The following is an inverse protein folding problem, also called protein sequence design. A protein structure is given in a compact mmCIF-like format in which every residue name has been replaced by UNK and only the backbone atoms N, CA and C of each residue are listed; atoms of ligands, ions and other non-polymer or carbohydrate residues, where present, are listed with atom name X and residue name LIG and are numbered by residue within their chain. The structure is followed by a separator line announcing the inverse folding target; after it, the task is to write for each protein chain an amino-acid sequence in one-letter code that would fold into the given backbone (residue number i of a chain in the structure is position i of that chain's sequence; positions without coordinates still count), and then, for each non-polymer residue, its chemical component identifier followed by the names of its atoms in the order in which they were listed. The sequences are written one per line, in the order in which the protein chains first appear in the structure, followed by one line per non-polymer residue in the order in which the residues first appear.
data_IF_790415007693
#
_entry.id   IF_790415007693
#
_cell.length_a   1.000
_cell.length_b   1.000
_cell.length_c   1.000
_cell.angle_alpha   90.00
_cell.angle_beta   90.00
_cell.angle_gamma   90.00
#
_symmetry.space_group_name_H-M   'P 1'
#
loop_
_entity.id
_entity.type
_entity.pdbx_description
1 polymer ?
#
# COMPACT_ATOMS: atom_id res chain seq x y z
N UNK A 1 13.82 14.15 12.43
CA UNK A 1 12.98 12.97 12.01
C UNK A 1 13.82 12.43 11.37
N UNK A 2 13.81 10.81 11.56
CA UNK A 2 14.78 9.87 10.65
C UNK A 2 14.36 9.53 9.54
N UNK A 3 14.76 9.76 8.68
CA UNK A 3 14.18 9.70 7.19
C UNK A 3 14.04 8.26 7.05
N UNK A 4 13.40 7.59 6.39
CA UNK A 4 12.68 6.12 6.55
C UNK A 4 14.29 5.42 5.81
N UNK A 5 15.03 4.46 6.05
CA UNK A 5 15.88 4.00 5.75
C UNK A 5 16.10 3.65 4.34
N UNK A 6 15.28 3.19 3.83
CA UNK A 6 14.92 3.33 2.00
C UNK A 6 13.64 3.91 1.83
N UNK A 7 13.62 4.32 0.66
CA UNK A 7 12.96 4.93 -0.09
C UNK A 7 11.36 4.38 -0.61
N UNK A 8 10.35 4.72 -0.94
CA UNK A 8 9.48 4.22 -1.35
C UNK A 8 8.92 4.37 -2.87
N UNK A 9 8.99 3.28 -3.45
CA UNK A 9 8.64 3.19 -5.31
C UNK A 9 7.50 3.81 -5.20
N UNK A 10 7.49 4.94 -6.12
CA UNK A 10 6.07 5.54 -6.60
C UNK A 10 6.79 5.37 -7.82
N UNK A 11 5.86 4.19 -8.40
CA UNK A 11 4.90 3.63 -9.64
C UNK A 11 4.17 4.89 -10.20
N UNK A 12 4.34 5.47 -11.85
CA UNK A 12 3.60 6.58 -12.34
C UNK A 12 2.38 6.27 -12.58
N UNK A 13 2.20 5.24 -12.97
CA UNK A 13 0.55 4.98 -13.24
C UNK A 13 0.92 4.95 -14.88
N UNK A 14 -0.42 5.17 -14.86
CA UNK A 14 -1.02 5.07 -16.34
C UNK A 14 0.13 6.38 -16.99
N UNK A 15 1.28 6.46 -18.04
CA UNK A 15 1.85 7.03 -18.27
C UNK A 15 1.17 8.62 -19.28
N UNK A 16 -0.33 8.04 -19.89
CA UNK A 16 -0.64 8.81 -20.52
C UNK A 16 -1.82 9.38 -19.57
N UNK A 17 -2.20 8.85 -18.41
CA UNK A 17 -3.10 9.63 -17.70
C UNK A 17 -2.63 10.92 -16.74
N UNK A 18 -3.59 11.88 -15.62
CA UNK A 18 -2.47 11.99 -14.40
C UNK A 18 -1.03 11.81 -13.30
N UNK A 19 -1.29 10.26 -13.52
CA UNK A 19 -0.28 9.91 -12.69
C UNK A 19 1.45 10.34 -12.81
N UNK A 20 1.95 10.82 -13.64
CA UNK A 20 3.02 11.11 -14.10
C UNK A 20 2.96 12.83 -13.71
N UNK A 21 2.38 13.40 -13.56
CA UNK A 21 2.15 14.88 -12.91
C UNK A 21 1.66 14.71 -11.53
N UNK A 22 0.98 13.88 -10.77
CA UNK A 22 0.58 14.01 -9.39
C UNK A 22 2.16 13.47 -8.57
N UNK A 23 2.71 12.24 -8.89
CA UNK A 23 4.16 11.65 -8.63
C UNK A 23 5.05 12.57 -8.55
N UNK A 24 5.40 13.54 -9.76
CA UNK A 24 6.49 14.32 -9.53
C UNK A 24 5.86 15.34 -8.95
N UNK A 25 5.15 15.92 -9.11
CA UNK A 25 4.48 16.87 -7.75
C UNK A 25 4.70 16.55 -6.37
N UNK A 26 4.38 15.12 -6.28
CA UNK A 26 4.06 14.45 -4.56
C UNK A 26 5.73 14.38 -4.08
N UNK A 27 6.41 13.89 -5.23
CA UNK A 27 7.75 14.04 -4.70
C UNK A 27 8.90 14.91 -4.54
N UNK A 28 8.24 16.24 -5.55
CA UNK A 28 8.98 17.75 -5.03
C UNK A 28 8.57 17.97 -3.76
N UNK A 29 7.43 17.85 -3.82
CA UNK A 29 6.78 18.75 -2.10
C UNK A 29 7.57 17.83 -0.64
N UNK A 30 7.45 16.10 -1.02
CA UNK A 30 8.41 15.37 0.03
C UNK A 30 9.95 15.86 0.09
N UNK A 31 10.26 16.23 -0.74
CA UNK A 31 11.56 16.58 -0.89
C UNK A 31 11.95 17.90 0.03
N UNK A 32 10.82 18.97 -0.65
CA UNK A 32 11.07 20.39 -0.23
C UNK A 32 10.40 20.16 1.84
N UNK A 33 9.85 19.39 2.02
CA UNK A 33 9.22 19.33 3.45
C UNK A 33 9.43 18.33 3.76
N UNK A 34 11.12 17.67 3.70
CA UNK A 34 11.61 16.45 4.90
C UNK A 34 10.48 15.36 5.11
N UNK A 35 9.95 15.04 3.74
CA UNK A 35 9.21 14.15 3.61
C UNK A 35 9.92 12.66 3.12
N UNK A 36 9.40 11.09 3.29
CA UNK A 36 10.39 10.21 2.77
C UNK A 36 10.94 10.57 1.32
N UNK A 37 12.27 9.50 1.19
CA UNK A 37 12.71 9.63 -0.36
C UNK A 37 11.92 8.94 -1.10
N UNK A 38 10.97 9.81 -2.01
CA UNK A 38 10.80 9.16 -3.30
C UNK A 38 11.19 8.46 -4.28
N UNK A 39 11.69 7.31 -4.54
CA UNK A 39 11.74 6.96 -6.27
C UNK A 39 10.75 6.61 -6.85
N UNK A 40 11.06 7.80 -8.03
CA UNK A 40 10.02 7.71 -8.97
C UNK A 40 10.33 6.25 -9.91
N UNK A 41 9.07 5.51 -10.45
CA UNK A 41 9.32 4.38 -11.32
C UNK A 41 8.90 4.77 -12.46
N UNK A 42 8.87 4.55 -13.55
CA UNK A 42 8.85 4.50 -14.86
C UNK A 42 9.33 5.31 -16.02
N UNK A 43 9.26 5.42 -17.02
CA UNK A 43 9.92 6.24 -18.00
C UNK A 43 10.01 7.54 -17.99
N UNK A 44 11.86 7.78 -18.30
CA UNK A 44 12.72 8.79 -17.80
C UNK A 44 12.07 9.70 -18.61
N UNK A 45 11.26 9.38 -20.05
CA UNK A 45 11.33 10.57 -20.61
C UNK A 45 9.76 11.40 -20.42
N UNK A 46 8.86 10.62 -20.14
CA UNK A 46 7.80 11.15 -19.28
C UNK A 46 7.44 11.56 -18.29
N UNK A 47 8.45 11.45 -17.30
CA UNK A 47 9.07 11.63 -15.55
C UNK A 47 9.35 13.24 -15.99
N UNK A 48 10.49 13.66 -17.03
CA UNK A 48 11.17 14.79 -17.35
C UNK A 48 9.91 15.61 -18.25
N UNK A 49 9.46 15.07 -19.05
CA UNK A 49 8.25 16.02 -19.48
C UNK A 49 7.10 16.71 -18.07
N UNK A 50 7.23 15.47 -17.27
CA UNK A 50 6.26 16.42 -15.89
C UNK A 50 7.14 17.28 -15.19
N UNK A 51 8.09 16.87 -15.00
CA UNK A 51 9.00 18.06 -14.38
C UNK A 51 9.08 18.74 -14.73
N UNK A 52 9.40 19.20 -15.88
CA UNK A 52 9.68 20.82 -16.45
C UNK A 52 8.35 21.37 -16.22
N UNK A 53 6.84 21.14 -15.97
CA UNK A 53 5.90 22.16 -15.41
C UNK A 53 6.08 22.26 -14.20
N UNK A 54 5.84 20.86 -13.55
CA UNK A 54 5.11 20.36 -12.25
C UNK A 54 7.31 20.53 -10.80
N UNK A 55 8.00 20.56 -11.57
CA UNK A 55 9.20 20.95 -10.57
C UNK A 55 9.97 21.72 -11.09
N UNK A 56 10.18 22.59 -11.98
CA UNK A 56 11.66 23.06 -13.02
C UNK A 56 12.62 23.18 -11.62
N UNK A 57 12.59 23.83 -11.29
CA UNK A 57 13.38 23.53 -10.42
C UNK A 57 14.76 22.42 -9.88
N UNK A 58 13.99 21.34 -10.18
CA UNK A 58 14.40 20.06 -9.93
C UNK A 58 15.09 19.26 -10.94
N UNK A 59 16.41 18.59 -10.64
CA UNK A 59 16.92 17.88 -11.77
C UNK A 59 16.43 16.47 -11.50
N UNK A 60 16.57 15.87 -13.04
CA UNK A 60 15.89 14.07 -12.97
C UNK A 60 17.12 13.79 -12.88
N UNK A 61 17.48 12.68 -11.96
CA UNK A 61 18.16 11.52 -11.86
C UNK A 61 18.13 10.44 -11.75
N UNK A 62 18.69 10.14 -13.37
CA UNK A 62 18.78 8.46 -13.47
C UNK A 62 19.21 8.01 -12.42
N UNK A 63 18.64 6.77 -11.55
CA UNK A 63 19.06 5.87 -10.64
C UNK A 63 19.22 4.27 -11.02
N UNK A 64 19.90 3.86 -10.08
CA UNK A 64 19.55 1.87 -9.92
C UNK A 64 18.88 2.05 -8.45
N UNK A 65 18.29 1.12 -8.66
CA UNK A 65 17.94 0.99 -7.50
C UNK A 65 18.54 0.92 -5.94
N UNK A 66 19.54 -0.46 -6.38
CA UNK A 66 20.11 -1.39 -5.52
C UNK A 66 21.46 -0.15 -5.10
N UNK A 67 21.78 1.09 -5.89
CA UNK A 67 23.02 1.88 -5.95
C UNK A 67 22.00 3.70 -6.05
N UNK A 68 21.66 3.72 -4.81
CA UNK A 68 21.11 5.12 -4.48
C UNK A 68 21.99 6.15 -4.17
N UNK A 69 22.62 7.23 -4.65
CA UNK A 69 23.31 8.60 -4.82
C UNK A 69 22.84 8.56 -3.09
N UNK A 70 23.29 9.88 -2.87
CA UNK A 70 23.39 10.77 -1.43
C UNK A 70 21.97 11.65 -1.72
N UNK A 71 21.16 11.47 -0.62
CA UNK A 71 19.71 12.25 -1.13
C UNK A 71 20.24 13.69 -1.12
N UNK A 72 19.50 14.74 -2.16
CA UNK A 72 19.58 15.88 -2.79
C UNK A 72 18.52 16.14 -2.78
N UNK A 73 17.91 17.94 -2.09
CA UNK A 73 16.58 17.62 -1.70
C UNK A 73 16.79 18.82 -3.22
N UNK A 74 17.49 19.07 -4.21
CA UNK A 74 17.08 19.75 -5.61
C UNK A 74 16.99 18.73 -6.72
N UNK A 75 16.73 17.38 -6.38
CA UNK A 75 16.80 16.50 -7.72
C UNK A 75 15.97 15.53 -6.98
N UNK A 76 14.83 14.66 -8.24
CA UNK A 76 14.01 13.92 -8.11
C UNK A 76 14.83 12.26 -8.68
N UNK A 77 14.84 11.28 -8.09
CA UNK A 77 15.59 10.18 -8.51
C UNK A 77 14.24 9.48 -9.14
N UNK A 78 15.11 8.82 -10.47
CA UNK A 78 14.21 8.39 -11.42
C UNK A 78 14.74 6.79 -11.07
N UNK A 79 14.06 5.87 -11.43
CA UNK A 79 14.27 4.36 -11.94
C UNK A 79 14.06 4.27 -13.22
N UNK A 80 14.46 4.60 -14.31
CA UNK A 80 13.63 4.41 -15.88
C UNK A 80 13.55 3.01 -15.91
N UNK A 81 12.34 3.21 -16.49
CA UNK A 81 11.97 1.92 -17.12
C UNK A 81 11.45 2.03 -18.60
N UNK A 82 12.05 2.02 -19.18
CA UNK A 82 12.09 2.61 -20.66
C UNK A 82 10.83 1.42 -21.27
N UNK A 83 9.77 1.23 -21.28
CA UNK A 83 8.50 0.20 -21.75
C UNK A 83 7.25 1.44 -22.43
N UNK A 84 7.23 2.28 -22.57
CA UNK A 84 6.52 3.19 -23.69
C UNK A 84 7.16 4.05 -24.59
N UNK A 85 7.24 3.53 -25.77
CA UNK A 85 7.90 3.86 -26.69
C UNK A 85 7.24 5.69 -26.73
N UNK A 86 8.37 6.52 -27.55
CA UNK A 86 8.53 8.01 -27.13
C UNK A 86 6.99 8.35 -27.94
N UNK A 87 6.95 7.94 -29.08
CA UNK A 87 6.17 8.12 -30.06
C UNK A 87 4.34 7.65 -29.30
N UNK A 88 4.47 7.38 -28.59
CA UNK A 88 3.17 6.35 -27.94
C UNK A 88 3.20 7.18 -26.84
N UNK A 89 3.51 8.13 -26.60
CA UNK A 89 3.46 8.81 -25.09
C UNK A 89 2.29 10.63 -25.71
N UNK A 90 1.11 10.14 -25.26
CA UNK A 90 0.05 10.99 -25.67
C UNK A 90 -0.61 11.33 -24.46
N UNK A 91 -0.62 12.08 -23.53
CA UNK A 91 -1.07 12.53 -22.33
C UNK A 91 -2.55 13.23 -22.94
N UNK A 92 -3.70 12.08 -21.87
CA UNK A 92 -4.80 12.14 -22.29
C UNK A 92 -5.59 11.19 -23.40
N UNK A 93 -4.67 10.38 -24.32
CA UNK A 93 -4.98 9.50 -24.57
C UNK A 93 -5.03 7.47 -24.10
N UNK A 94 -6.23 6.99 -23.94
CA UNK A 94 -5.91 5.94 -23.30
C UNK A 94 -5.47 4.68 -24.87
N UNK A 95 -4.42 4.44 -24.22
CA UNK A 95 -3.55 3.25 -25.18
C UNK A 95 -3.14 1.82 -24.58
N UNK A 96 -3.05 0.83 -25.35
CA UNK A 96 -2.54 -0.56 -25.25
C UNK A 96 -0.79 -0.48 -24.65
N UNK A 97 -0.28 0.53 -25.46
CA UNK A 97 1.13 0.72 -25.02
C UNK A 97 1.33 1.10 -23.39
N UNK A 98 0.49 2.51 -23.73
CA UNK A 98 0.52 3.03 -21.94
C UNK A 98 0.09 1.70 -20.74
N UNK A 99 -0.79 1.39 -21.22
CA UNK A 99 -1.37 -0.05 -20.51
C UNK A 99 -0.38 -1.00 -20.61
N UNK A 100 0.38 -1.82 -20.99
CA UNK A 100 1.52 -2.64 -20.75
C UNK A 100 2.83 -1.95 -20.15
N UNK A 101 3.06 -0.35 -20.14
CA UNK A 101 4.17 0.38 -19.51
C UNK A 101 3.76 0.31 -18.09
N UNK A 102 2.48 0.62 -17.93
CA UNK A 102 1.86 0.62 -16.42
C UNK A 102 2.13 -0.37 -15.56
N UNK A 103 2.20 -1.60 -16.27
CA UNK A 103 2.56 -3.04 -15.42
C UNK A 103 4.10 -3.10 -15.64
N UNK A 104 4.60 -3.04 -16.68
CA UNK A 104 6.17 -2.62 -16.42
C UNK A 104 6.63 -1.85 -15.21
N UNK A 105 6.05 -0.20 -15.13
CA UNK A 105 6.24 0.20 -13.98
C UNK A 105 5.99 -0.56 -12.46
N UNK A 106 5.21 -1.16 -12.31
CA UNK A 106 4.65 -1.85 -11.11
C UNK A 106 5.57 -2.92 -10.95
N UNK A 107 5.67 -3.75 -11.71
CA UNK A 107 6.69 -4.92 -11.52
C UNK A 107 7.82 -4.37 -11.17
N UNK A 108 8.75 -3.47 -12.09
CA UNK A 108 9.95 -2.85 -11.09
C UNK A 108 9.69 -2.07 -9.56
N UNK A 109 9.38 -1.97 -10.06
CA UNK A 109 8.84 -1.17 -8.05
C UNK A 109 8.73 -2.10 -7.42
N UNK A 110 7.57 -3.20 -7.72
CA UNK A 110 7.53 -4.40 -6.54
C UNK A 110 9.04 -4.95 -6.22
N UNK A 111 9.42 -5.29 -7.48
CA UNK A 111 11.26 -6.27 -7.68
C UNK A 111 12.29 -4.80 -6.74
N UNK A 112 11.87 -3.73 -7.02
CA UNK A 112 13.19 -3.11 -6.13
C UNK A 112 12.62 -3.48 -4.84
N UNK A 113 11.05 -3.46 -3.96
CA UNK A 113 10.74 -3.97 -2.86
C UNK A 113 11.21 -5.08 -2.73
N UNK A 114 10.91 -5.55 -3.17
CA UNK A 114 11.32 -7.29 -2.96
C UNK A 114 13.04 -7.43 -2.26
N UNK A 115 13.41 -6.86 -3.22
CA UNK A 115 15.58 -7.01 -3.31
C UNK A 115 15.70 -6.11 -1.75
N UNK A 116 14.56 -5.27 -1.59
CA UNK A 116 15.19 -4.37 0.15
C UNK A 116 15.48 -2.96 -0.42
N UNK A 117 15.55 -2.80 -1.72
CA UNK A 117 15.86 -1.12 -2.01
C UNK A 117 15.02 -0.33 -2.02
N UNK A 118 13.33 -0.70 -1.41
CA UNK A 118 12.30 0.04 -1.80
C UNK A 118 11.61 -0.07 0.10
N UNK A 119 11.50 0.83 0.50
CA UNK A 119 10.35 0.32 2.02
C UNK A 119 8.88 -0.44 1.50
N UNK A 120 8.26 0.43 0.69
CA UNK A 120 6.85 0.24 0.06
C UNK A 120 7.13 0.37 -1.40
N UNK A 121 5.91 0.12 -2.17
CA UNK A 121 5.34 0.53 -3.24
C UNK A 121 3.91 1.11 -3.31
N UNK A 122 4.21 2.72 -3.93
CA UNK A 122 3.06 3.26 -4.13
C UNK A 122 2.52 3.47 -5.50
N UNK A 123 1.41 3.27 -6.00
CA UNK A 123 1.34 3.35 -7.45
C UNK A 123 0.01 4.16 -7.62
N UNK A 124 0.26 5.32 -8.64
CA UNK A 124 -0.29 6.61 -9.02
C UNK A 124 -0.95 6.01 -9.79
N UNK A 125 -2.42 5.99 -10.33
CA UNK A 125 -3.59 5.76 -10.93
C UNK A 125 -3.41 4.94 -12.37
N UNK A 126 -3.81 4.20 -12.51
CA UNK A 126 -4.28 3.49 -13.52
C UNK A 126 -5.37 3.46 -14.81
N UNK A 127 -5.17 2.47 -15.64
CA UNK A 127 -6.63 2.31 -16.80
C UNK A 127 -6.54 0.99 -17.00
N UNK A 128 -7.50 0.38 -16.39
CA UNK A 128 -7.92 -0.73 -15.80
C UNK A 128 -8.57 -0.84 -18.12
N UNK A 129 -8.71 -0.40 -18.72
CA UNK A 129 -9.04 -0.70 -20.52
C UNK A 129 -7.66 -0.86 -20.87
N UNK A 130 -6.96 0.03 -20.37
CA UNK A 130 -5.60 0.26 -21.14
C UNK A 130 -4.75 -0.61 -20.95
N UNK A 131 -4.75 -1.16 -19.69
CA UNK A 131 -4.26 -2.38 -19.21
C UNK A 131 -4.94 -3.77 -19.96
N UNK A 132 -6.20 -3.96 -19.95
CA UNK A 132 -6.71 -5.11 -20.50
C UNK A 132 -6.35 -4.89 -22.10
N UNK A 133 -6.71 -3.51 -22.65
CA UNK A 133 -5.78 -3.68 -24.43
C UNK A 133 -4.49 -3.94 -24.23
N UNK A 134 -3.83 -3.94 -23.52
CA UNK A 134 -2.26 -4.49 -23.58
C UNK A 134 -2.06 -5.87 -24.34
N UNK A 135 -3.61 -6.82 -23.74
CA UNK A 135 -3.66 -8.33 -23.69
C UNK A 135 -3.48 -8.68 -22.30
N UNK A 136 -2.97 -8.30 -21.43
CA UNK A 136 -2.91 -8.50 -19.79
C UNK A 136 -4.44 -8.60 -18.87
N UNK A 137 -4.69 -9.65 -18.76
CA UNK A 137 -6.25 -9.93 -18.10
C UNK A 137 -5.50 -9.33 -16.81
N UNK A 138 -6.21 -8.44 -16.37
CA UNK A 138 -6.14 -7.63 -14.89
C UNK A 138 -7.46 -7.10 -14.86
N UNK A 139 -7.77 -7.73 -13.18
CA UNK A 139 -8.97 -6.88 -12.54
C UNK A 139 -8.64 -6.28 -11.41
N UNK A 140 -7.40 -5.42 -11.08
CA UNK A 140 -7.35 -4.93 -9.99
C UNK A 140 -5.77 -5.35 -9.63
N UNK A 141 -4.87 -4.55 -8.75
CA UNK A 141 -3.62 -4.42 -8.07
C UNK A 141 -3.38 -5.72 -7.30
N UNK A 142 -4.45 -5.98 -6.41
CA UNK A 142 -4.35 -7.12 -5.50
C UNK A 142 -3.68 -8.66 -6.01
N UNK A 143 -4.57 -8.86 -7.05
CA UNK A 143 -4.36 -10.37 -8.15
C UNK A 143 -3.25 -9.99 -8.71
N UNK A 144 -2.62 -8.74 -9.17
CA UNK A 144 -1.50 -8.95 -10.13
C UNK A 144 -0.16 -8.96 -9.27
N UNK A 145 -0.42 -8.09 -8.09
CA UNK A 145 0.78 -8.66 -7.13
C UNK A 145 0.72 -9.89 -6.50
N UNK A 146 0.39 -10.40 -6.10
CA UNK A 146 -0.51 -11.83 -5.70
C UNK A 146 0.40 -12.87 -6.68
N UNK A 147 0.20 -12.51 -8.37
CA UNK A 147 0.67 -13.51 -9.07
C UNK A 147 2.11 -13.39 -9.39
N UNK A 148 2.61 -11.80 -9.26
CA UNK A 148 3.72 -11.29 -9.48
C UNK A 148 4.78 -12.12 -8.40
N UNK A 149 4.22 -11.77 -6.92
CA UNK A 149 5.43 -12.79 -6.32
C UNK A 149 5.34 -13.84 -5.72
N UNK A 150 4.63 -14.56 -6.47
CA UNK A 150 4.81 -15.48 -6.96
C UNK A 150 3.50 -16.42 -6.06
N UNK A 151 2.84 -15.74 -5.03
CA UNK A 151 1.80 -16.24 -3.93
C UNK A 151 0.75 -16.97 -4.27
N UNK A 152 0.07 -17.57 -3.57
CA UNK A 152 -1.62 -17.53 -3.77
C UNK A 152 -2.24 -16.48 -3.21
N UNK A 153 -3.36 -16.16 -3.67
CA UNK A 153 -4.37 -14.82 -3.44
C UNK A 153 -4.68 -15.09 -2.36
N UNK A 154 -4.47 -15.88 -1.06
CA UNK A 154 -4.72 -15.94 0.30
C UNK A 154 -3.46 -15.83 1.00
N UNK A 155 -2.57 -15.75 0.48
CA UNK A 155 -1.09 -15.73 1.12
C UNK A 155 -1.50 -13.48 0.77
N UNK A 156 -2.16 -12.79 -0.04
CA UNK A 156 -2.07 -11.03 0.39
C UNK A 156 -3.10 -10.87 1.09
N UNK A 157 -2.93 -10.17 1.83
CA UNK A 157 -3.47 -9.68 3.15
C UNK A 157 -3.95 -8.23 2.69
N UNK A 158 -5.34 -7.75 3.22
CA UNK A 158 -5.32 -6.24 3.37
C UNK A 158 -5.31 -5.48 4.29
N UNK A 159 -4.10 -4.78 4.42
CA UNK A 159 -3.74 -3.87 5.78
C UNK A 159 -4.83 -2.67 5.45
N UNK A 160 -5.65 -1.89 6.22
CA UNK A 160 -6.13 -0.91 5.80
C UNK A 160 -5.23 -0.09 7.15
N UNK A 161 -5.32 1.13 6.76
CA UNK A 161 -4.76 2.27 7.81
C UNK A 161 -5.58 3.58 7.39
N UNK A 162 -5.94 4.18 9.04
CA UNK A 162 -6.72 5.51 8.80
C UNK A 162 -7.26 5.72 10.34
N UNK A 163 -7.36 6.96 10.67
CA UNK A 163 -8.21 7.60 12.08
C UNK A 163 -7.04 7.02 13.48
N UNK A 164 -5.72 6.70 13.31
CA UNK A 164 -5.27 6.11 14.07
C UNK A 164 -5.04 4.45 14.13
N UNK A 165 -5.56 4.01 13.23
CA UNK A 165 -5.66 2.42 12.99
C UNK A 165 -4.73 1.79 12.11
N UNK A 166 -4.52 1.15 12.25
CA UNK A 166 -3.78 -0.12 11.17
C UNK A 166 -4.41 -1.72 11.27
N UNK A 167 -5.18 -1.76 10.44
CA UNK A 167 -6.20 -3.38 10.83
C UNK A 167 -6.02 -4.58 9.34
N UNK A 168 -5.24 -5.07 9.77
CA UNK A 168 -4.99 -6.27 9.15
C UNK A 168 -6.52 -7.49 8.66
N UNK A 169 -6.50 -7.57 7.32
CA UNK A 169 -7.60 -8.80 7.50
C UNK A 169 -7.42 -9.76 7.05
N UNK A 170 -7.82 -11.63 7.76
CA UNK A 170 -7.62 -12.72 7.30
C UNK A 170 -8.64 -13.05 6.56
N UNK A 171 -9.66 -12.43 6.16
CA UNK A 171 -10.85 -12.94 5.14
C UNK A 171 -11.07 -11.25 4.40
N UNK A 172 -11.52 -11.12 3.31
CA UNK A 172 -11.90 -9.51 3.15
C UNK A 172 -13.60 -9.85 2.36
N UNK A 173 -13.25 -9.89 0.93
CA UNK A 173 -14.04 -9.42 -0.27
C UNK A 173 -15.38 -10.42 -0.32
N UNK A 174 -15.99 -11.36 0.48
CA UNK A 174 -16.73 -12.77 0.52
C UNK A 174 -17.93 -12.54 0.98
N UNK A 175 -19.02 -13.54 1.21
CA UNK A 175 -19.95 -13.24 2.72
C UNK A 175 -19.60 -13.69 3.67
N UNK A 176 -20.58 -13.40 4.90
CA UNK A 176 -19.75 -13.38 6.09
C UNK A 176 -19.89 -14.94 6.32
N UNK A 177 -20.70 -15.72 6.33
CA UNK A 177 -20.97 -16.99 6.59
C UNK A 177 -19.61 -18.21 5.71
N UNK A 178 -19.54 -17.61 4.20
CA UNK A 178 -17.99 -17.89 3.69
C UNK A 178 -16.43 -17.72 4.00
N UNK A 179 -16.72 -16.27 4.87
CA UNK A 179 -15.54 -15.75 5.34
C UNK A 179 -15.49 -16.51 6.80
N UNK A 180 -16.37 -16.62 7.70
CA UNK A 180 -16.18 -17.47 8.65
C UNK A 180 -15.93 -19.43 8.33
N UNK A 181 -16.31 -19.86 7.41
CA UNK A 181 -16.34 -21.50 7.11
C UNK A 181 -14.99 -21.20 6.60
N UNK A 182 -14.31 -20.06 6.09
CA UNK A 182 -12.55 -20.52 5.72
C UNK A 182 -11.94 -20.27 6.72
N UNK A 183 -12.08 -19.31 7.61
CA UNK A 183 -11.49 -18.89 8.63
C UNK A 183 -10.50 -20.24 8.98
N UNK A 184 -9.04 -20.15 8.98
CA UNK A 184 -8.73 -21.22 9.96
C UNK A 184 -7.23 -20.73 11.02
N UNK A 185 -6.59 -20.99 11.60
CA UNK A 185 -4.96 -21.12 12.24
C UNK A 185 -4.25 -20.63 11.54
N UNK A 186 -4.26 -21.01 10.63
CA UNK A 186 -2.89 -20.51 9.30
C UNK A 186 -3.27 -19.26 8.62
N UNK A 187 -4.78 -18.77 8.18
CA UNK A 187 -4.96 -17.99 7.53
C UNK A 187 -5.00 -16.47 8.54
N UNK A 188 -5.02 -16.75 10.11
CA UNK A 188 -5.00 -15.72 10.69
C UNK A 188 -3.56 -15.43 11.31
N UNK A 189 -2.66 -16.66 11.38
CA UNK A 189 -1.21 -16.27 11.16
C UNK A 189 -0.79 -15.97 10.21
N UNK A 190 -0.92 -16.22 8.89
CA UNK A 190 -0.16 -15.84 7.59
C UNK A 190 -0.46 -14.00 7.39
N UNK A 191 -1.69 -13.76 7.93
CA UNK A 191 -2.45 -12.23 8.31
C UNK A 191 -1.48 -11.55 9.67
N UNK A 192 -1.48 -12.33 10.59
CA UNK A 192 -0.71 -11.10 11.34
C UNK A 192 1.01 -11.13 11.42
N UNK A 193 1.32 -12.13 10.33
CA UNK A 193 2.77 -12.48 9.96
C UNK A 193 3.27 -11.65 8.88
N UNK A 194 2.27 -11.35 7.64
CA UNK A 194 2.26 -10.26 7.00
C UNK A 194 2.30 -8.66 7.55
N UNK A 195 1.26 -8.65 8.94
CA UNK A 195 1.06 -7.31 9.29
C UNK A 195 2.20 -6.84 9.84
N UNK A 196 3.34 -8.02 10.82
CA UNK A 196 4.66 -7.92 11.35
C UNK A 196 5.67 -7.55 10.25
N UNK A 197 5.70 -7.89 8.89
CA UNK A 197 6.36 -7.91 7.88
C UNK A 197 6.30 -6.27 7.30
N UNK A 198 5.31 -5.88 7.01
CA UNK A 198 4.46 -4.51 6.89
C UNK A 198 5.23 -3.56 8.14
N UNK A 199 4.99 -3.88 9.15
CA UNK A 199 5.38 -3.08 10.34
C UNK A 199 6.34 -2.60 10.51
N UNK A 200 7.76 -3.81 10.04
CA UNK A 200 9.35 -3.68 10.04
C UNK A 200 9.24 -2.62 8.75
N UNK A 201 8.97 -3.15 7.66
CA UNK A 201 9.00 -2.11 6.35
C UNK A 201 8.76 -0.53 6.92
N UNK A 202 7.34 -0.29 7.25
CA UNK A 202 6.95 1.05 8.02
C UNK A 202 8.00 1.83 8.88
N UNK A 203 8.79 0.90 9.40
CA UNK A 203 10.03 1.01 10.96
C UNK A 203 9.61 0.93 11.84
N UNK A 204 8.70 0.34 12.36
CA UNK A 204 7.99 -0.03 13.63
C UNK A 204 9.00 -1.74 13.87
N UNK A 205 10.24 -1.54 14.41
CA UNK A 205 11.25 -2.23 14.86
C UNK A 205 10.23 -3.40 15.79
N UNK A 206 9.60 -3.23 16.66
CA UNK A 206 8.93 -4.83 17.56
C UNK A 206 7.42 -4.58 17.76
N UNK A 207 6.34 -4.38 16.98
CA UNK A 207 5.28 -4.19 16.72
C UNK A 207 4.76 -5.47 17.45
N UNK A 208 3.64 -4.47 18.28
CA UNK A 208 2.72 -5.50 18.73
C UNK A 208 1.12 -5.48 18.36
N UNK A 209 0.71 -6.64 18.32
CA UNK A 209 -0.21 -7.08 17.53
C UNK A 209 -1.33 -7.14 18.21
N UNK A 210 -2.60 -6.76 17.97
CA UNK A 210 -3.76 -7.31 18.59
C UNK A 210 -4.64 -8.30 18.16
N UNK A 211 -4.82 -9.58 18.38
CA UNK A 211 -5.60 -10.44 17.14
C UNK A 211 -7.26 -10.10 17.88
N UNK A 212 -7.98 -10.24 17.24
CA UNK A 212 -9.85 -10.07 17.18
C UNK A 212 -10.25 -11.38 17.72
N UNK A 213 -10.83 -11.47 18.53
CA UNK A 213 -11.67 -13.12 18.17
C UNK A 213 -12.67 -13.03 17.37
N UNK A 214 -12.99 -13.90 16.56
CA UNK A 214 -14.01 -14.80 15.49
C UNK A 214 -15.77 -13.57 16.16
N UNK A 215 -15.70 -14.07 17.56
CA UNK A 215 -17.23 -14.36 18.13
C UNK A 215 -16.74 -13.24 19.16
N UNK A 216 -18.02 -12.45 19.47
CA UNK A 216 -18.71 -11.46 20.66
C UNK A 216 -17.60 -12.27 21.66
N UNK A 217 -16.90 -11.03 22.57
CA UNK A 217 -16.00 -11.46 23.36
C UNK A 217 -14.67 -12.40 23.27
N UNK A 218 -14.41 -12.59 21.94
CA UNK A 218 -13.72 -14.16 22.26
C UNK A 218 -14.54 -15.13 22.19
N UNK A 219 -15.76 -15.43 22.42
CA UNK A 219 -16.47 -17.03 22.53
C UNK A 219 -16.69 -17.26 23.82
N UNK A 220 -16.32 -16.31 25.19
CA UNK A 220 -16.06 -16.70 26.44
C UNK A 220 -16.08 -17.94 27.09
N UNK A 221 -15.10 -18.60 26.39
CA UNK A 221 -14.77 -19.81 27.12
C UNK A 221 -15.66 -21.12 26.24
N UNK A 222 -16.30 -20.78 25.15
CA UNK A 222 -16.50 -21.58 24.71
C UNK A 222 -18.59 -21.20 24.36
N UNK A 223 -19.25 -20.31 25.26
CA UNK A 223 -20.13 -20.06 25.34
C UNK A 223 -21.30 -19.39 24.19
N UNK A 224 -20.20 -18.81 23.44
CA UNK A 224 -21.13 -18.20 22.34
C UNK A 224 -20.07 -18.87 21.03
N UNK A 225 -19.38 -19.58 20.95
CA UNK A 225 -19.37 -20.41 20.24
C UNK A 225 -17.76 -20.62 20.16
N UNK A 226 -17.41 -21.91 19.79
CA UNK A 226 -16.17 -21.91 19.67
C UNK A 226 -15.05 -22.02 18.90
N UNK A 227 -15.29 -21.33 17.69
CA UNK A 227 -14.59 -20.45 16.22
C UNK A 227 -13.37 -20.11 16.88
N UNK A 228 -13.04 -19.41 18.09
CA UNK A 228 -12.38 -18.29 18.54
C UNK A 228 -11.46 -19.89 19.47
N UNK A 229 -11.75 -20.76 19.91
CA UNK A 229 -11.06 -22.06 20.26
C UNK A 229 -10.29 -22.85 19.29
N UNK A 230 -11.09 -22.98 18.71
CA UNK A 230 -10.92 -23.75 17.56
C UNK A 230 -9.90 -23.07 16.39
N UNK A 231 -9.73 -21.59 16.22
CA UNK A 231 -9.23 -21.50 15.58
C UNK A 231 -7.80 -19.63 15.92
N UNK A 232 -8.70 -19.21 16.38
CA UNK A 232 -8.06 -18.05 17.06
C UNK A 232 -7.17 -17.82 18.00
N UNK A 233 -7.19 -18.58 18.79
CA UNK A 233 -6.64 -19.06 20.29
C UNK A 233 -5.14 -19.91 20.09
N UNK A 234 -5.21 -20.93 18.78
CA UNK A 234 -4.45 -21.72 18.25
C UNK A 234 -3.04 -20.84 17.39
N UNK A 235 -3.52 -19.53 16.58
CA UNK A 235 -3.26 -19.08 16.10
C UNK A 235 -2.49 -17.94 16.89
N UNK A 236 -3.23 -17.49 17.98
CA UNK A 236 -2.37 -16.23 19.22
C UNK A 236 -1.26 -17.24 19.60
N UNK A 237 -1.26 -18.49 19.90
CA UNK A 237 -0.39 -19.59 21.06
C UNK A 237 0.77 -19.92 19.81
N UNK A 238 0.98 -20.21 18.47
CA UNK A 238 1.38 -20.10 17.41
C UNK A 238 2.23 -18.72 17.34
N UNK A 239 1.73 -17.69 17.14
CA UNK A 239 2.41 -16.29 16.93
C UNK A 239 3.40 -16.51 18.01
N UNK A 240 2.87 -16.49 19.70
CA UNK A 240 3.94 -16.12 20.48
C UNK A 240 4.71 -17.45 20.99
N UNK A 241 4.88 -18.06 20.42
CA UNK A 241 6.08 -19.23 20.46
C UNK A 241 6.78 -18.83 19.50
N UNK A 242 6.59 -18.43 18.18
CA UNK A 242 7.47 -17.32 17.62
C UNK A 242 7.90 -16.31 17.90
N UNK A 243 7.81 -15.63 18.99
CA UNK A 243 8.18 -14.80 19.82
C UNK A 243 7.83 -13.32 19.31
N UNK A 244 6.63 -13.12 18.36
CA UNK A 244 5.87 -11.90 18.38
C UNK A 244 5.17 -11.65 19.68
N UNK A 245 4.97 -10.42 19.81
CA UNK A 245 4.27 -9.48 20.96
C UNK A 245 2.79 -9.40 20.14
N UNK A 246 2.32 -10.79 20.93
CA UNK A 246 0.69 -10.65 20.59
C UNK A 246 -0.09 -10.65 21.78
N UNK A 247 -0.99 -10.05 21.71
CA UNK A 247 -2.39 -9.73 22.30
C UNK A 247 -3.35 -10.20 21.87
N UNK A 248 -4.51 -11.10 22.53
CA UNK A 248 -5.56 -11.63 21.94
C UNK A 248 -5.60 -13.37 21.62
N UNK A 249 -6.27 -14.03 21.80
CA UNK A 249 -7.41 -13.76 20.77
C UNK A 249 -8.57 -12.42 21.95
N UNK A 250 -8.80 -11.30 21.61
CA UNK A 250 -9.82 -10.21 22.57
C UNK A 250 -10.87 -10.23 21.89
N UNK A 251 -12.16 -9.80 22.54
CA UNK A 251 -13.16 -9.18 22.10
C UNK A 251 -12.92 -7.41 21.32
N UNK A 252 -13.37 -7.81 19.97
CA UNK A 252 -12.69 -6.43 19.36
C UNK A 252 -13.24 -5.37 19.30
N UNK A 253 -14.24 -4.86 20.61
CA UNK A 253 -14.74 -3.56 21.17
C UNK A 253 -13.84 -3.72 22.48
N UNK A 254 -13.41 -4.22 23.11
CA UNK A 254 -12.40 -4.20 23.84
C UNK A 254 -11.07 -3.52 23.41
N UNK A 255 -10.34 -4.90 22.84
CA UNK A 255 -9.16 -4.99 21.83
C UNK A 255 -9.26 -3.22 21.47
N UNK A 256 -9.80 -3.14 20.23
CA UNK A 256 -9.87 -1.47 19.82
C UNK A 256 -9.73 -0.27 20.56
N UNK A 257 -9.74 0.01 21.91
CA UNK A 257 -9.64 1.25 22.68
C UNK A 257 -8.30 1.09 23.13
N UNK A 258 -7.68 -0.19 22.93
CA UNK A 258 -6.34 -0.23 23.12
C UNK A 258 -5.08 0.80 22.49
N UNK A 259 -4.75 1.70 23.51
CA UNK A 259 -3.84 2.58 22.28
C UNK A 259 -2.00 1.99 22.28
N UNK A 260 -1.92 0.94 22.80
CA UNK A 260 -0.22 0.40 23.07
C UNK A 260 -0.15 -0.73 21.35
N UNK A 261 -1.04 -1.19 21.17
CA UNK A 261 -1.50 -1.94 19.34
C UNK A 261 -0.93 -1.14 18.36
N UNK A 262 0.31 -1.83 17.60
CA UNK A 262 0.72 -1.36 16.30
C UNK A 262 -0.49 -1.72 15.12
N UNK A 263 -1.02 -3.01 15.37
CA UNK A 263 -1.70 -3.09 14.40
C UNK A 263 -2.65 -4.30 14.86
N UNK A 264 -3.91 -4.48 14.11
CA UNK A 264 -4.65 -5.15 14.99
C UNK A 264 -4.78 -6.51 13.52
N UNK A 265 -5.51 -7.32 14.04
CA UNK A 265 -5.89 -8.85 13.02
C UNK A 265 -7.40 -9.02 13.02
N UNK A 266 -7.76 -8.32 12.13
CA UNK A 266 -9.67 -8.73 12.09
C UNK A 266 -9.94 -9.81 11.05
N UNK A 267 -10.80 -10.33 11.32
CA UNK A 267 -11.23 -12.10 11.56
C UNK A 267 -11.75 -11.90 9.53
N UNK A 268 -13.07 -10.51 9.60
CA UNK A 268 -13.64 -10.47 8.59
C UNK A 268 -13.90 -8.87 8.26
N UNK A 269 -14.08 -8.85 7.15
CA UNK A 269 -14.52 -7.34 6.30
C UNK A 269 -14.51 -6.15 7.26
N UNK A 270 -15.71 -6.45 7.93
CA UNK A 270 -16.92 -5.25 8.74
C UNK A 270 -16.04 -4.84 9.99
N UNK A 271 -15.65 -6.21 10.65
CA UNK A 271 -14.74 -6.00 11.77
C UNK A 271 -14.12 -5.01 11.87
N UNK A 272 -12.75 -4.71 10.41
CA UNK A 272 -12.12 -4.36 10.58
C UNK A 272 -12.60 -2.64 10.22
N UNK A 273 -13.09 -3.04 8.92
CA UNK A 273 -13.48 -1.88 8.22
C UNK A 273 -14.66 -0.64 8.95
N UNK A 274 -15.44 -1.20 9.37
CA UNK A 274 -16.21 -0.01 10.34
C UNK A 274 -14.91 0.59 11.16
N UNK A 275 -14.80 0.45 12.06
CA UNK A 275 -13.53 1.09 13.15
C UNK A 275 -12.75 1.83 12.04
N UNK A 276 -12.22 1.56 11.41
CA UNK A 276 -11.26 2.76 10.58
C UNK A 276 -12.21 3.83 9.96
N UNK A 277 -13.13 3.17 9.13
CA UNK A 277 -14.10 4.17 8.47
C UNK A 277 -15.21 5.02 9.21
N UNK A 278 -15.14 4.75 10.26
CA UNK A 278 -15.91 5.50 11.27
C UNK A 278 -14.73 6.89 11.90
N UNK A 279 -13.14 6.15 12.11
CA UNK A 279 -12.40 7.62 12.69
C UNK A 279 -12.07 8.40 11.70
N UNK A 280 -11.78 7.60 10.73
CA UNK A 280 -10.95 7.84 9.47
C UNK A 280 -11.88 8.77 7.99
N UNK A 281 -13.18 8.27 8.02
CA UNK A 281 -14.07 8.83 6.89
C UNK A 281 -13.32 8.29 5.90
N UNK A 282 -13.23 8.94 4.27
CA UNK A 282 -12.36 9.16 3.49
C UNK A 282 -10.92 9.10 3.53
N UNK A 283 -10.36 9.64 5.11
CA UNK A 283 -8.98 9.60 4.67
C UNK A 283 -8.17 7.98 5.07
N UNK A 284 -8.68 7.01 4.51
CA UNK A 284 -8.01 5.91 4.88
C UNK A 284 -7.15 5.38 3.50
N UNK A 285 -6.25 4.53 3.98
CA UNK A 285 -5.75 3.74 2.71
C UNK A 285 -5.59 2.18 2.93
N UNK A 286 -6.16 1.72 1.72
CA UNK A 286 -5.46 0.33 1.65
C UNK A 286 -4.51 0.02 1.06
N UNK A 287 -3.79 -1.21 1.54
CA UNK A 287 -2.51 -1.96 1.21
C UNK A 287 -2.85 -3.02 0.94
N UNK A 288 -2.06 -3.76 -0.11
CA UNK A 288 -1.71 -5.06 0.05
C UNK A 288 -0.58 -5.45 0.46
N UNK A 289 -0.48 -6.51 1.33
CA UNK A 289 0.74 -6.74 2.52
C UNK A 289 0.98 -8.51 1.89
N UNK A 290 1.90 -8.92 1.77
CA UNK A 290 2.50 -10.34 1.60
C UNK A 290 3.88 -10.39 1.08
N UNK A 291 4.44 -11.53 0.73
CA UNK A 291 5.53 -11.93 0.15
C UNK A 291 7.04 -10.57 0.17
N UNK A 292 7.12 -9.85 1.42
CA UNK A 292 7.67 -9.09 2.23
C UNK A 292 7.66 -7.60 1.19
N UNK A 293 6.37 -7.44 0.77
CA UNK A 293 6.37 -6.55 -0.01
C UNK A 293 5.11 -5.68 0.85
N UNK A 294 4.51 -3.93 0.82
CA UNK A 294 3.64 -3.23 1.14
C UNK A 294 3.77 -2.50 -0.32
N UNK A 295 2.40 -2.70 -0.74
CA UNK A 295 2.06 -2.47 -2.23
C UNK A 295 0.56 -1.78 -1.47
N UNK A 296 0.72 -0.16 -2.11
CA UNK A 296 -0.90 0.50 -2.12
C UNK A 296 -1.03 0.77 -3.82
N UNK A 297 -2.08 1.36 -3.65
CA UNK A 297 -2.61 2.37 -5.13
C UNK A 297 -3.47 3.32 -4.57
N UNK A 298 -3.42 4.81 -4.96
CA UNK A 298 -4.20 5.69 -4.86
C UNK A 298 -6.08 5.46 -5.50
N UNK A 299 -7.13 5.63 -5.00
CA UNK A 299 -7.89 5.10 -5.37
C UNK A 299 -8.59 5.61 -6.55
N UNK A 300 -7.96 7.13 -7.15
CA UNK A 300 -8.85 7.91 -8.09
C UNK A 300 -8.08 7.41 -9.68
N UNK A 301 -9.08 7.40 -10.73
CA UNK A 301 -9.50 7.21 -12.06
C UNK A 301 -7.89 7.99 -12.74
N UNK A 302 -7.48 7.54 -13.99
CA UNK A 302 -6.45 7.90 -14.90
C UNK A 302 -6.60 9.46 -15.06
N UNK A 303 -7.43 9.93 -14.80
CA UNK A 303 -7.67 11.32 -15.13
C UNK A 303 -7.46 11.53 -16.44
N UNK A 304 -7.88 11.04 -17.79
CA UNK A 304 -7.48 11.51 -19.14
C UNK A 304 -7.98 12.70 -19.68
N UNK A 305 -9.17 13.17 -19.32
CA UNK A 305 -9.59 14.12 -19.46
C UNK A 305 -8.88 15.71 -18.83
N UNK A 306 -7.73 15.46 -17.70
CA UNK A 306 -7.54 16.66 -17.27
C UNK A 306 -5.92 15.90 -17.14
N UNK A 307 -5.19 15.08 -18.18
CA UNK A 307 -3.94 14.67 -18.22
C UNK A 307 -3.46 15.50 -19.42
N UNK A 308 -2.25 16.36 -19.23
CA UNK A 308 -1.33 16.84 -20.30
C UNK A 308 -2.01 18.93 -19.88
N UNK A 309 -2.92 18.78 -18.59
CA UNK A 309 -3.15 20.66 -18.15
C UNK A 309 -2.46 20.73 -17.09
N UNK A 310 -1.66 19.64 -15.91
CA UNK A 310 -0.99 19.95 -15.20
C UNK A 310 -1.61 20.40 -13.63
N UNK A 311 -3.28 20.41 -14.15
CA UNK A 311 -4.09 20.52 -12.51
C UNK A 311 -4.08 19.64 -11.83
N UNK A 312 -3.95 18.27 -12.06
CA UNK A 312 -4.16 17.34 -10.72
C UNK A 312 -3.77 17.57 -9.66
N UNK A 313 -3.98 17.30 -8.40
CA UNK A 313 -4.34 17.63 -6.78
C UNK A 313 -3.14 16.37 -6.05
N UNK A 314 -1.94 16.73 -5.86
CA UNK A 314 -1.10 15.51 -5.48
C UNK A 314 -1.73 15.06 -4.47
N UNK A 315 -2.47 15.88 -3.62
CA UNK A 315 -2.71 15.75 -2.16
C UNK A 315 -3.64 14.25 -1.42
N UNK A 316 -4.11 13.49 -2.04
CA UNK A 316 -4.31 12.14 -2.31
C UNK A 316 -3.54 11.06 -2.39
N UNK A 317 -2.45 11.62 -3.30
CA UNK A 317 -0.72 10.38 -3.00
C UNK A 317 -0.51 10.87 -2.19
N UNK A 318 -0.18 12.14 -1.47
CA UNK A 318 0.45 12.68 -0.34
C UNK A 318 0.01 12.04 0.83
N UNK A 319 -1.12 11.50 1.00
CA UNK A 319 -1.80 11.29 2.25
C UNK A 319 -2.02 9.60 2.11
N UNK A 320 -1.50 9.20 1.00
CA UNK A 320 -1.40 7.60 0.81
C UNK A 320 -0.22 7.08 1.44
N UNK A 321 1.17 8.02 0.86
CA UNK A 321 2.50 7.96 1.44
C UNK A 321 2.20 8.33 2.72
N UNK A 322 1.69 9.52 3.50
CA UNK A 322 2.15 9.31 4.75
C UNK A 322 1.15 8.17 5.78
N UNK A 323 0.48 7.55 5.31
CA UNK A 323 -0.67 6.86 5.92
C UNK A 323 0.40 5.35 5.50
N UNK A 324 1.13 5.15 4.64
CA UNK A 324 1.86 4.30 4.15
C UNK A 324 3.21 4.39 5.39
N UNK A 325 3.90 5.39 5.48
CA UNK A 325 5.31 6.02 6.03
C UNK A 325 5.04 6.26 7.56
N UNK A 326 4.04 6.38 8.15
CA UNK A 326 3.77 7.45 9.22
C UNK A 326 2.41 6.63 10.27
N UNK A 327 1.94 6.26 9.49
CA UNK A 327 -0.06 5.61 9.84
C UNK A 327 -0.63 6.89 9.98
N UNK A 328 -0.35 7.68 10.00
CA UNK A 328 -1.53 9.06 9.91
C UNK A 328 -1.14 10.31 8.60
N UNK A 329 -2.01 10.83 8.33
CA UNK A 329 -2.26 11.73 7.45
C UNK A 329 -2.49 13.19 7.65
N UNK A 330 -0.96 13.77 6.82
CA UNK A 330 -0.96 15.13 7.37
C UNK A 330 -1.93 15.75 7.51
N UNK A 331 -3.22 15.47 6.60
CA UNK A 331 -5.03 16.12 6.43
C UNK A 331 -5.37 16.53 7.55
N UNK A 332 -5.39 15.09 8.35
CA UNK A 332 -5.53 14.98 9.57
C UNK A 332 -4.67 15.66 11.01
N UNK A 333 -3.54 16.74 10.69
CA UNK A 333 -3.12 17.37 11.60
C UNK A 333 -3.37 18.38 11.48
N UNK A 334 -3.71 19.37 10.41
CA UNK A 334 -4.14 20.44 10.16
C UNK A 334 -5.55 20.80 10.90
N UNK A 335 -6.29 19.90 11.39
CA UNK A 335 -7.57 20.07 11.91
C UNK A 335 -7.72 19.88 13.52
N UNK A 336 -6.95 19.86 14.03
CA UNK A 336 -6.71 19.95 15.55
C UNK A 336 -6.06 21.18 16.21
#
# INVERSE_FOLDING_TARGET
MTRAAYPIALAIGDPNGIGPEIAVKAAAWLAVHDGPRALLVGDAHVIRWAAQRCAPSFDIRAVRADALPAFSPAALDVLDVPALPVDAFKPGEVSAAAGAATLAYVRAALDAARAGHASAVIACPHSETAINASGTAFAGYPGYVAKHLGLASDDVYLLLVGGGLRIVHATLHEGLAGALARLTPRQVEGAARAAVRAMHAMGVERPRIGVMGINPHAGEGGLFGREDIDVTEPAVAALRDDGIDVIGPQGADLLLMREDIDVFVAMYHDQGHIPVKLRAGRHSAAMSIGGDVVFSSVGHGSGFDIAGQFVADPSPLLGAIALVTRGESPVAAAKA
#
